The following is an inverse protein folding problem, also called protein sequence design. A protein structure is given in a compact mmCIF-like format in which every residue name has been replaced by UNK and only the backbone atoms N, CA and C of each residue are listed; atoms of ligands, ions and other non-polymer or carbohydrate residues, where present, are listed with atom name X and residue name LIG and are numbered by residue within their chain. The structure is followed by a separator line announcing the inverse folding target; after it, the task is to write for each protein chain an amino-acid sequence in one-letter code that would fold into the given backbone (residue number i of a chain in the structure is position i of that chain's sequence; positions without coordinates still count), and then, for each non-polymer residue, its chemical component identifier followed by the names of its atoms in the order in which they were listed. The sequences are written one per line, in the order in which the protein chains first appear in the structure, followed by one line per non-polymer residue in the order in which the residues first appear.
data_IF_887606296064
#
_entry.id   IF_887606296064
#
_cell.length_a   1.000
_cell.length_b   1.000
_cell.length_c   1.000
_cell.angle_alpha   90.00
_cell.angle_beta   90.00
_cell.angle_gamma   90.00
#
_symmetry.space_group_name_H-M   'P 1'
#
loop_
_entity.id
_entity.type
_entity.pdbx_description
1 polymer ?
#
# COMPACT_ATOMS: atom_id res chain seq x y z
N UNK A 1 7.12 12.16 19.06
CA UNK A 1 6.12 10.72 17.96
C UNK A 1 4.92 11.04 17.84
N UNK A 2 4.36 10.89 18.84
CA UNK A 2 2.48 10.83 18.46
C UNK A 2 2.30 12.35 17.88
N UNK A 3 2.84 13.24 19.00
CA UNK A 3 2.51 14.73 18.70
C UNK A 3 3.24 15.03 17.60
N UNK A 4 4.05 14.74 16.93
CA UNK A 4 4.57 15.00 15.43
C UNK A 4 3.95 14.83 14.20
N UNK A 5 3.41 13.53 14.55
CA UNK A 5 2.79 12.71 13.37
C UNK A 5 1.47 13.60 13.40
N UNK A 6 0.65 13.97 14.53
CA UNK A 6 -0.33 14.85 14.32
C UNK A 6 -0.24 16.22 13.74
N UNK A 7 0.98 16.71 14.32
CA UNK A 7 1.20 17.60 13.15
C UNK A 7 1.39 17.45 11.94
N UNK A 8 2.33 16.52 11.36
CA UNK A 8 2.42 16.15 9.97
C UNK A 8 0.96 16.02 9.27
N UNK A 9 -0.23 15.17 10.05
CA UNK A 9 -1.20 15.00 9.30
C UNK A 9 -1.86 15.80 8.31
N UNK A 10 -2.01 17.14 8.47
CA UNK A 10 -2.36 17.80 7.19
C UNK A 10 -1.66 17.56 6.03
N UNK A 11 -0.59 16.79 6.21
CA UNK A 11 0.58 17.09 4.75
C UNK A 11 0.15 15.36 3.91
N UNK A 12 -0.55 14.83 5.06
CA UNK A 12 -0.99 13.51 4.01
C UNK A 12 -2.04 13.11 3.67
N UNK A 13 -1.93 13.28 2.21
CA UNK A 13 -3.29 12.66 1.55
C UNK A 13 -4.22 11.35 1.43
N UNK A 14 -5.01 11.36 2.69
CA UNK A 14 -6.00 10.38 2.81
C UNK A 14 -6.84 9.94 1.04
N UNK A 15 -6.53 8.83 1.12
CA UNK A 15 -7.29 8.46 -0.06
C UNK A 15 -8.20 7.57 0.07
N UNK A 16 -9.72 8.25 -0.62
CA UNK A 16 -10.61 7.83 -0.02
C UNK A 16 -10.79 6.65 -0.58
N UNK A 17 -11.36 5.48 0.24
CA UNK A 17 -12.04 4.25 -0.18
C UNK A 17 -13.45 4.00 -1.06
N UNK A 18 -13.03 3.72 -2.60
CA UNK A 18 -14.53 3.23 -3.22
C UNK A 18 -14.49 2.05 -3.44
N UNK A 19 -15.68 1.90 -4.14
CA UNK A 19 -16.41 0.51 -4.45
C UNK A 19 -15.20 -0.18 -5.84
N UNK A 20 -14.22 1.05 -6.52
CA UNK A 20 -13.29 0.39 -7.27
C UNK A 20 -12.10 -0.06 -6.27
N UNK A 21 -11.70 0.63 -4.71
CA UNK A 21 -10.41 0.22 -4.26
C UNK A 21 -11.00 -1.22 -3.38
N UNK A 22 -12.37 -1.23 -3.25
CA UNK A 22 -13.01 -2.41 -2.39
C UNK A 22 -12.95 -4.21 -3.43
N UNK A 23 -13.27 -4.07 -4.59
CA UNK A 23 -13.70 -4.89 -5.72
C UNK A 23 -12.04 -5.23 -6.00
N UNK A 24 -10.61 -4.45 -6.12
CA UNK A 24 -9.47 -4.93 -6.45
C UNK A 24 -8.54 -5.09 -5.08
N UNK A 25 -9.25 -4.54 -3.86
CA UNK A 25 -8.58 -5.55 -2.92
C UNK A 25 -9.20 -6.78 -2.70
N UNK A 26 -10.51 -7.11 -3.24
CA UNK A 26 -11.14 -8.53 -2.98
C UNK A 26 -10.31 -9.50 -3.89
N UNK A 27 -10.03 -8.96 -5.31
CA UNK A 27 -8.81 -10.13 -5.97
C UNK A 27 -7.82 -10.17 -5.64
N UNK A 28 -6.83 -8.97 -4.65
CA UNK A 28 -5.15 -9.38 -4.52
C UNK A 28 -5.32 -9.81 -3.00
N UNK A 29 -6.59 -10.00 -2.41
CA UNK A 29 -6.79 -10.47 -1.09
C UNK A 29 -6.39 -11.89 -1.47
N UNK A 30 -7.06 -12.58 -2.48
CA UNK A 30 -7.23 -14.01 -3.10
C UNK A 30 -6.10 -13.99 -3.75
N UNK A 31 -5.69 -13.57 -4.82
CA UNK A 31 -4.31 -14.02 -5.41
C UNK A 31 -3.21 -13.80 -4.79
N UNK A 32 -3.03 -13.06 -3.66
CA UNK A 32 -1.63 -12.83 -2.62
C UNK A 32 -1.66 -13.71 -1.41
N UNK A 33 -3.35 -13.91 -0.40
CA UNK A 33 -3.66 -14.46 0.32
C UNK A 33 -3.25 -13.51 1.33
N UNK A 34 -3.73 -12.01 1.28
CA UNK A 34 -3.30 -11.17 1.74
C UNK A 34 -4.78 -10.99 2.84
N UNK A 35 -4.17 -10.44 4.12
CA UNK A 35 -5.32 -10.05 4.90
C UNK A 35 -6.33 -8.94 4.60
N UNK A 36 -7.59 -8.78 4.73
CA UNK A 36 -8.74 -7.33 3.99
C UNK A 36 -7.84 -5.91 4.40
N UNK A 37 -7.15 -5.72 4.72
CA UNK A 37 -6.06 -4.41 5.39
C UNK A 37 -5.07 -4.41 4.33
N UNK A 38 -4.53 -5.34 4.12
CA UNK A 38 -3.45 -5.15 3.48
C UNK A 38 -3.38 -5.21 2.43
N UNK A 39 -4.81 -5.84 1.42
CA UNK A 39 -5.02 -6.10 0.54
C UNK A 39 -5.31 -4.67 0.21
N UNK A 40 -6.53 -4.16 1.06
CA UNK A 40 -6.99 -2.38 0.98
C UNK A 40 -5.74 -1.24 0.26
N UNK A 41 -4.68 -1.24 1.24
CA UNK A 41 -3.81 -1.08 1.15
C UNK A 41 -3.02 -1.14 -0.10
N UNK A 42 -2.68 -2.39 -0.81
CA UNK A 42 -2.11 -2.12 -2.31
C UNK A 42 -3.50 -2.16 -3.15
N UNK A 43 -4.74 -1.91 -3.24
CA UNK A 43 -5.23 -1.67 -4.06
C UNK A 43 -5.30 -0.41 -4.22
N UNK A 44 -5.27 0.37 -2.86
CA UNK A 44 -5.81 2.28 -3.01
C UNK A 44 -4.20 2.64 -3.36
N UNK A 45 -2.81 1.77 -3.54
CA UNK A 45 -1.92 2.13 -3.98
C UNK A 45 -1.50 1.78 -5.65
N UNK A 46 -2.33 0.86 -5.86
CA UNK A 46 -2.05 0.54 -7.50
C UNK A 46 -3.24 1.57 -8.16
N UNK A 47 -4.00 1.68 -7.59
CA UNK A 47 -5.17 2.64 -8.42
C UNK A 47 -4.52 4.40 -8.23
N UNK A 48 -3.90 4.37 -7.14
CA UNK A 48 -3.38 5.96 -6.77
C UNK A 48 -2.64 6.33 -8.38
N UNK A 49 -1.23 5.03 -8.65
CA UNK A 49 -0.55 5.52 -9.26
C UNK A 49 -0.59 5.74 -10.74
N UNK A 50 -2.29 4.75 -11.26
CA UNK A 50 -3.20 4.57 -12.40
C UNK A 50 -3.75 6.14 -12.56
N UNK A 51 -4.30 6.27 -11.61
CA UNK A 51 -5.38 7.77 -11.55
C UNK A 51 -4.33 8.95 -12.05
N UNK A 52 -3.39 8.90 -10.94
CA UNK A 52 -2.15 10.20 -11.58
C UNK A 52 -1.08 9.75 -12.44
N UNK A 53 -1.25 8.64 -12.98
CA UNK A 53 0.23 8.26 -14.22
C UNK A 53 1.00 8.47 -13.54
N UNK A 54 1.11 7.97 -12.51
CA UNK A 54 2.75 8.35 -11.65
C UNK A 54 3.30 7.26 -10.95
N UNK A 55 4.76 6.97 -10.69
CA UNK A 55 5.56 6.20 -10.36
C UNK A 55 5.15 6.12 -8.33
N UNK A 56 4.50 4.86 -7.84
CA UNK A 56 4.11 5.26 -6.49
C UNK A 56 5.24 3.73 -5.70
N UNK A 57 5.92 4.39 -4.47
CA UNK A 57 6.26 3.55 -3.46
C UNK A 57 5.79 3.45 -2.38
N UNK A 58 5.20 2.04 -2.27
CA UNK A 58 4.30 1.07 -1.10
C UNK A 58 5.80 1.21 0.10
N UNK A 59 5.46 1.98 0.95
CA UNK A 59 6.30 1.77 2.30
C UNK A 59 5.49 1.25 3.29
N UNK A 60 6.33 -0.06 3.64
CA UNK A 60 5.70 -1.00 4.22
C UNK A 60 6.97 -2.07 5.48
N UNK A 61 6.56 -2.38 6.41
CA UNK A 61 7.70 -3.62 6.82
C UNK A 61 6.90 -5.20 6.86
N UNK A 62 5.36 -5.01 6.62
CA UNK A 62 4.92 -6.37 6.78
C UNK A 62 5.13 -7.05 5.38
N UNK A 63 5.91 -7.87 5.69
CA UNK A 63 7.14 -8.65 4.67
C UNK A 63 5.97 -9.54 3.63
N UNK A 64 4.42 -9.77 4.18
CA UNK A 64 3.42 -10.07 3.00
C UNK A 64 3.07 -9.57 2.22
N UNK A 65 2.53 -8.11 2.61
CA UNK A 65 2.35 -6.89 2.12
C UNK A 65 3.40 -6.43 0.74
N UNK A 66 4.61 -6.52 1.16
CA UNK A 66 5.54 -6.14 0.65
C UNK A 66 6.27 -7.41 -0.38
N UNK A 67 6.04 -8.22 -0.18
CA UNK A 67 6.69 -9.28 -1.36
C UNK A 67 4.80 -8.91 -2.40
N UNK A 68 3.68 -9.02 -1.85
CA UNK A 68 2.81 -8.56 -2.77
C UNK A 68 3.08 -7.75 -3.84
N UNK A 69 3.29 -6.46 -3.11
CA UNK A 69 3.54 -5.17 -4.05
C UNK A 69 4.73 -5.46 -5.33
N UNK A 70 5.77 -5.98 -4.10
CA UNK A 70 6.59 -5.91 -5.47
C UNK A 70 6.03 -6.86 -6.43
N UNK A 71 5.38 -7.69 -6.47
CA UNK A 71 4.84 -8.80 -7.13
C UNK A 71 3.60 -8.30 -8.37
N UNK A 72 3.07 -7.13 -7.58
CA UNK A 72 2.28 -6.14 -8.19
C UNK A 72 2.97 -5.24 -9.41
N UNK A 73 4.33 -5.30 -9.14
CA UNK A 73 4.98 -4.30 -9.83
C UNK A 73 5.36 -2.66 -9.58
N UNK A 74 4.96 -2.70 -8.16
CA UNK A 74 5.35 -1.59 -7.32
C UNK A 74 6.83 -1.59 -6.84
N UNK A 75 6.96 0.05 -6.87
CA UNK A 75 8.33 0.31 -5.92
C UNK A 75 7.98 0.12 -4.82
N UNK A 76 8.88 -0.38 -3.77
CA UNK A 76 8.72 -1.34 -2.62
C UNK A 76 10.02 -0.13 -1.24
N UNK A 77 9.00 0.21 -0.42
CA UNK A 77 10.38 0.46 1.09
C UNK A 77 10.07 -0.18 2.11
N UNK A 78 10.90 -0.36 2.95
CA UNK A 78 12.42 -0.66 2.20
C UNK A 78 12.80 -1.06 1.20
N UNK A 79 13.82 -0.70 0.62
CA UNK A 79 14.26 -1.91 -0.78
C UNK A 79 15.02 -3.60 -0.51
N UNK A 80 15.02 -3.66 0.87
CA UNK A 80 15.75 -4.69 1.60
C UNK A 80 14.69 -4.38 2.68
N UNK A 81 14.09 -5.60 2.90
CA UNK A 81 13.46 -6.12 3.95
C UNK A 81 14.17 -6.60 5.36
N UNK A 82 14.93 -7.62 4.53
CA UNK A 82 15.71 -8.40 5.72
C UNK A 82 16.73 -7.59 7.06
N UNK A 83 16.41 -6.74 6.29
CA UNK A 83 17.60 -5.94 7.59
C UNK A 83 16.60 -5.85 8.85
N UNK A 84 15.62 -6.30 9.18
CA UNK A 84 14.27 -5.96 10.08
C UNK A 84 14.00 -6.99 10.57
N UNK A 85 14.20 -8.42 9.58
CA UNK A 85 13.89 -9.74 10.35
C UNK A 85 14.83 -10.66 10.34
#
# INVERSE_FOLDING_TARGET
AWEDFLVDWDKIVVTPITDSIITRASSLAWDFGLRDYDATHLASALVWGETLNEKIILGTFDRQLWQAAKRSQLEVWPEDLSVYF
#
